data_IF_238912408630
#
_entry.id   IF_238912408630
#
_cell.length_a   1.000
_cell.length_b   1.000
_cell.length_c   1.000
_cell.angle_alpha   90.00
_cell.angle_beta   90.00
_cell.angle_gamma   90.00
#
_symmetry.space_group_name_H-M   'P 1'
#
loop_
_entity.id
_entity.type
_entity.pdbx_description
1 polymer ?
#
# COMPACT_ATOMS: atom_id res chain seq x y z
N UNK A 1 -7.93 44.93 -37.97
CA UNK A 1 -7.62 43.67 -39.57
C UNK A 1 -6.36 42.48 -39.79
N UNK A 2 -5.86 42.24 -37.83
CA UNK A 2 -4.31 41.83 -38.57
C UNK A 2 -4.70 40.42 -37.87
N UNK A 3 -5.88 39.99 -37.10
CA UNK A 3 -5.77 38.34 -36.69
C UNK A 3 -6.96 37.35 -37.30
N UNK A 4 -8.22 37.99 -37.81
CA UNK A 4 -8.93 37.14 -39.21
C UNK A 4 -7.86 36.87 -40.40
N UNK A 5 -6.98 36.98 -41.11
CA UNK A 5 -5.66 36.89 -41.52
C UNK A 5 -5.09 35.69 -41.08
N UNK A 6 -4.47 35.67 -40.03
CA UNK A 6 -3.52 34.79 -39.34
C UNK A 6 -4.01 33.93 -39.23
N UNK A 7 -5.41 33.39 -39.06
CA UNK A 7 -6.11 32.20 -38.26
C UNK A 7 -6.51 31.28 -40.21
N UNK A 8 -7.07 32.13 -40.76
CA UNK A 8 -7.23 32.26 -42.20
C UNK A 8 -6.31 31.72 -42.84
N UNK A 9 -4.85 32.15 -42.61
CA UNK A 9 -3.37 31.40 -43.40
C UNK A 9 -2.98 30.17 -42.74
N UNK A 10 -3.35 30.44 -41.81
CA UNK A 10 -2.93 28.74 -40.52
C UNK A 10 -4.22 27.31 -41.32
N UNK A 11 -5.40 27.95 -40.97
CA UNK A 11 -6.72 27.25 -41.86
C UNK A 11 -6.38 26.88 -43.09
N UNK A 12 -5.91 27.68 -44.12
CA UNK A 12 -5.54 27.43 -45.30
C UNK A 12 -4.47 26.47 -45.78
N UNK A 13 -3.13 27.05 -44.49
CA UNK A 13 -2.11 25.93 -44.37
C UNK A 13 -2.36 24.38 -44.09
N UNK A 14 -3.43 24.79 -43.47
CA UNK A 14 -3.84 22.96 -42.75
C UNK A 14 -4.83 22.27 -43.53
N UNK A 15 -5.58 23.38 -45.06
CA UNK A 15 -6.30 22.42 -46.08
C UNK A 15 -5.21 22.25 -46.78
N UNK A 16 -4.16 23.09 -47.39
CA UNK A 16 -3.56 22.64 -48.03
C UNK A 16 -1.96 21.67 -47.75
N UNK A 17 -1.86 21.45 -46.77
CA UNK A 17 -1.07 20.09 -46.54
C UNK A 17 -2.41 18.93 -46.24
N UNK A 18 -3.21 19.22 -46.73
CA UNK A 18 -4.28 17.67 -46.87
C UNK A 18 -4.84 17.87 -48.59
N UNK A 19 -3.38 18.27 -49.14
CA UNK A 19 -3.23 17.97 -50.62
C UNK A 19 -3.49 16.30 -50.61
N UNK A 20 -4.76 15.75 -51.71
CA UNK A 20 -4.90 15.09 -51.82
C UNK A 20 -3.47 13.97 -52.35
N UNK A 21 -3.58 13.20 -51.02
CA UNK A 21 -2.66 12.08 -51.54
C UNK A 21 -2.96 11.11 -52.98
N UNK A 22 -2.61 10.71 -53.22
CA UNK A 22 -2.91 10.03 -54.40
C UNK A 22 -3.46 9.09 -54.01
N UNK A 23 -4.38 8.47 -54.16
CA UNK A 23 -5.47 7.02 -53.71
C UNK A 23 -3.93 6.01 -54.20
N UNK A 24 -3.05 5.91 -54.96
CA UNK A 24 -1.84 4.76 -55.45
C UNK A 24 -0.69 5.07 -54.19
N UNK A 25 -0.48 5.87 -53.60
CA UNK A 25 0.60 6.01 -52.47
C UNK A 25 -0.35 5.89 -51.25
N UNK A 26 -1.56 5.90 -50.67
CA UNK A 26 -1.97 5.32 -49.81
C UNK A 26 -1.98 3.77 -49.67
N UNK A 27 -2.42 2.76 -50.99
CA UNK A 27 -2.67 1.93 -51.09
C UNK A 27 -0.91 1.41 -51.16
N UNK A 28 0.02 1.85 -51.39
CA UNK A 28 1.23 1.83 -50.90
C UNK A 28 1.61 1.79 -50.19
N UNK A 29 1.43 2.26 -49.31
CA UNK A 29 1.93 2.81 -47.90
C UNK A 29 1.26 1.67 -46.96
N UNK A 30 0.12 1.56 -47.38
CA UNK A 30 -0.89 0.24 -46.64
C UNK A 30 0.03 -1.26 -46.96
N UNK A 31 0.21 -1.21 -48.26
CA UNK A 31 0.74 -2.48 -48.59
C UNK A 31 2.04 -2.81 -47.98
N UNK A 32 2.92 -1.82 -47.83
CA UNK A 32 4.59 -1.93 -47.14
C UNK A 32 4.20 -1.77 -45.72
N UNK A 33 3.23 -1.46 -45.32
CA UNK A 33 2.73 -1.92 -43.72
C UNK A 33 2.59 -3.47 -43.65
N UNK A 34 1.80 -3.98 -44.32
CA UNK A 34 1.06 -5.27 -44.26
C UNK A 34 2.26 -6.41 -44.87
N UNK A 35 3.50 -5.46 -45.15
CA UNK A 35 4.89 -6.73 -45.55
C UNK A 35 5.80 -6.83 -43.87
N UNK A 36 5.36 -5.94 -43.35
CA UNK A 36 5.70 -6.09 -41.63
C UNK A 36 5.15 -7.33 -41.01
N UNK A 37 6.60 -8.07 -40.83
CA UNK A 37 5.79 -9.43 -40.02
C UNK A 37 5.47 -8.91 -38.48
N UNK A 38 3.99 -8.55 -38.06
CA UNK A 38 3.55 -8.45 -36.90
C UNK A 38 2.99 -9.31 -36.01
N UNK A 39 3.32 -10.78 -36.88
CA UNK A 39 2.56 -12.03 -36.10
C UNK A 39 3.63 -13.17 -35.73
N UNK A 40 2.60 -13.47 -34.18
CA UNK A 40 3.17 -14.31 -33.79
C UNK A 40 3.69 -15.92 -34.72
N UNK A 41 4.77 -16.51 -34.54
CA UNK A 41 5.30 -16.27 -32.76
C UNK A 41 7.04 -15.45 -33.12
N UNK A 42 6.64 -14.85 -34.13
CA UNK A 42 8.48 -13.63 -34.32
C UNK A 42 7.98 -12.45 -34.97
N UNK A 43 7.10 -11.83 -34.08
CA UNK A 43 6.98 -10.10 -34.69
C UNK A 43 8.17 -9.36 -34.38
N UNK A 44 8.01 -8.86 -35.26
CA UNK A 44 8.84 -7.42 -35.74
C UNK A 44 8.14 -6.16 -35.36
N UNK A 45 7.44 -5.62 -34.16
CA UNK A 45 7.04 -4.58 -33.59
C UNK A 45 7.62 -3.30 -33.84
N UNK A 46 9.00 -3.78 -33.81
CA UNK A 46 9.71 -2.19 -34.06
C UNK A 46 9.97 -1.77 -35.32
N UNK A 47 9.73 -2.72 -36.50
CA UNK A 47 10.04 -2.45 -37.81
C UNK A 47 8.34 -1.52 -38.23
N UNK A 48 7.53 -1.95 -37.51
CA UNK A 48 6.28 -1.40 -37.45
C UNK A 48 6.37 0.06 -36.51
N UNK A 49 6.39 0.06 -35.48
CA UNK A 49 6.52 1.31 -34.96
C UNK A 49 7.60 2.82 -35.69
N UNK A 50 8.80 2.29 -36.06
CA UNK A 50 9.67 2.78 -37.04
C UNK A 50 8.81 3.54 -38.28
N UNK A 51 8.04 2.30 -39.10
CA UNK A 51 6.93 2.62 -39.99
C UNK A 51 6.05 3.74 -40.15
N UNK A 52 5.24 3.72 -38.55
CA UNK A 52 4.32 4.27 -38.35
C UNK A 52 4.94 5.58 -37.82
N UNK A 53 5.93 5.94 -37.24
CA UNK A 53 6.47 7.28 -37.04
C UNK A 53 7.58 7.17 -37.96
N UNK A 54 8.01 7.11 -38.75
CA UNK A 54 8.29 7.52 -40.50
C UNK A 54 6.85 8.33 -40.63
N UNK A 55 5.84 8.04 -40.99
CA UNK A 55 4.48 8.50 -41.62
C UNK A 55 3.97 9.94 -40.83
N UNK A 56 4.23 9.43 -39.19
CA UNK A 56 3.87 10.69 -38.88
C UNK A 56 4.79 11.49 -38.90
N UNK A 57 6.39 11.79 -39.25
CA UNK A 57 7.62 12.81 -39.31
C UNK A 57 7.18 13.29 -40.22
N UNK A 58 6.74 12.60 -41.66
CA UNK A 58 6.13 12.76 -43.04
C UNK A 58 5.28 13.86 -42.92
N UNK A 59 4.45 13.99 -42.14
CA UNK A 59 3.00 14.78 -41.93
C UNK A 59 3.95 15.72 -40.94
N UNK A 60 4.90 16.07 -40.34
CA UNK A 60 4.71 16.61 -38.96
C UNK A 60 4.03 16.32 -38.17
N UNK A 61 3.38 15.70 -38.06
CA UNK A 61 2.74 15.40 -36.74
C UNK A 61 3.94 14.81 -35.80
N UNK A 62 3.92 15.50 -34.00
CA UNK A 62 4.40 14.87 -33.07
C UNK A 62 4.14 13.20 -33.37
N UNK A 63 4.53 12.14 -32.80
CA UNK A 63 4.35 11.14 -32.08
C UNK A 63 5.17 10.51 -30.89
N UNK A 64 5.03 10.25 -30.17
CA UNK A 64 5.46 9.30 -28.90
C UNK A 64 5.22 7.72 -28.62
N UNK A 65 6.36 6.88 -28.81
CA UNK A 65 6.62 5.46 -28.06
C UNK A 65 6.12 5.79 -26.96
N UNK A 66 5.30 4.36 -26.09
CA UNK A 66 5.46 3.77 -25.03
C UNK A 66 5.80 2.80 -24.76
N UNK A 67 7.42 2.70 -24.49
CA UNK A 67 7.41 1.20 -24.52
C UNK A 67 6.83 0.24 -23.87
N UNK A 68 6.62 1.01 -22.60
CA UNK A 68 5.13 0.38 -21.88
C UNK A 68 3.82 -0.59 -22.05
N UNK A 69 4.22 -1.53 -22.72
CA UNK A 69 3.45 -2.89 -22.92
C UNK A 69 2.07 -2.74 -22.70
N UNK A 70 1.39 -1.97 -23.10
CA UNK A 70 -0.18 -2.02 -23.13
C UNK A 70 -0.65 -1.88 -24.66
N UNK A 71 -0.89 -3.35 -24.65
CA UNK A 71 -1.70 -3.19 -25.92
C UNK A 71 -3.33 -4.18 -25.63
N UNK A 72 -3.82 -3.01 -26.36
CA UNK A 72 -5.56 -3.52 -26.04
C UNK A 72 -6.12 -4.85 -26.18
N UNK A 73 -5.11 -5.57 -27.45
CA UNK A 73 -5.52 -6.80 -27.95
C UNK A 73 -4.46 -7.88 -27.21
N UNK A 74 -3.40 -7.72 -26.61
CA UNK A 74 -2.72 -8.74 -25.95
C UNK A 74 -2.85 -8.72 -24.48
N UNK A 75 -2.78 -9.83 -24.19
CA UNK A 75 -2.59 -10.16 -22.91
C UNK A 75 -1.52 -10.36 -22.01
N UNK A 76 -1.46 -9.96 -20.48
CA UNK A 76 0.05 -9.85 -20.85
C UNK A 76 0.44 -10.98 -20.39
N UNK A 77 2.42 -10.49 -20.22
CA UNK A 77 3.02 -12.10 -20.05
C UNK A 77 3.22 -12.47 -18.54
N UNK A 78 2.83 -11.41 -17.70
CA UNK A 78 3.47 -11.18 -16.61
C UNK A 78 1.90 -10.16 -15.66
N UNK A 79 2.01 -10.64 -14.47
CA UNK A 79 0.98 -10.29 -13.33
C UNK A 79 1.66 -10.08 -11.88
N UNK A 80 1.73 -9.08 -11.16
CA UNK A 80 1.98 -9.03 -9.82
C UNK A 80 0.44 -8.26 -9.27
N UNK A 81 0.35 -8.62 -7.60
CA UNK A 81 -0.05 -8.41 -6.81
C UNK A 81 0.37 -8.56 -5.21
N UNK A 82 0.02 -7.00 -4.82
CA UNK A 82 0.75 -6.95 -3.45
C UNK A 82 -0.25 -7.32 -2.05
N UNK A 83 -0.17 -7.63 -1.40
CA UNK A 83 -1.03 -8.12 -0.20
C UNK A 83 -0.37 -7.40 1.25
N UNK A 84 -1.39 -7.53 1.70
CA UNK A 84 -0.91 -6.23 3.39
C UNK A 84 -1.44 -7.97 4.22
N UNK A 85 -0.89 -8.85 4.74
CA UNK A 85 -1.85 -9.91 5.52
C UNK A 85 -1.28 -9.71 6.95
N UNK A 86 -2.12 -9.98 7.88
CA UNK A 86 -2.44 -9.56 9.16
C UNK A 86 -2.09 -10.83 9.91
N UNK A 87 -1.39 -11.21 10.88
CA UNK A 87 -1.33 -12.66 11.88
C UNK A 87 -1.62 -12.44 13.24
N UNK A 88 -2.50 -12.57 13.39
CA UNK A 88 -3.12 -12.93 14.74
C UNK A 88 -1.94 -13.69 15.77
N UNK A 89 -1.37 -13.31 16.96
CA UNK A 89 -0.46 -14.09 18.10
C UNK A 89 -1.27 -15.32 18.48
N UNK A 90 -2.44 -16.22 18.05
CA UNK A 90 -2.62 -17.09 17.63
C UNK A 90 -2.23 -18.27 16.55
N UNK A 91 -1.63 -17.58 15.70
CA UNK A 91 -1.57 -18.49 14.39
C UNK A 91 -0.22 -18.67 14.30
N UNK A 92 -0.34 -19.97 13.17
CA UNK A 92 1.01 -20.38 13.27
C UNK A 92 1.59 -19.76 11.94
N UNK A 93 2.63 -18.48 12.23
CA UNK A 93 3.28 -18.10 10.77
C UNK A 93 3.83 -18.91 9.63
N UNK A 94 4.46 -20.01 9.84
CA UNK A 94 5.42 -21.26 9.55
C UNK A 94 3.84 -21.46 8.35
N UNK A 95 3.11 -22.24 8.91
CA UNK A 95 2.03 -23.09 8.15
C UNK A 95 1.29 -21.91 7.38
N UNK A 96 1.15 -21.20 7.69
CA UNK A 96 0.68 -19.84 6.52
C UNK A 96 1.76 -19.58 5.37
N UNK A 97 2.88 -19.49 5.99
CA UNK A 97 3.99 -19.23 4.49
C UNK A 97 3.86 -20.57 3.82
N UNK A 98 3.62 -21.89 4.39
CA UNK A 98 3.57 -22.78 3.54
C UNK A 98 2.80 -22.46 2.38
N UNK A 99 0.96 -22.68 3.26
CA UNK A 99 0.22 -22.43 2.06
C UNK A 99 0.57 -21.20 1.32
N UNK A 100 0.88 -20.27 1.28
CA UNK A 100 1.16 -19.34 0.36
C UNK A 100 2.38 -19.33 -0.73
N UNK A 101 3.18 -20.48 -0.43
CA UNK A 101 3.79 -20.99 -1.27
C UNK A 101 3.69 -22.24 -2.13
N UNK A 102 3.08 -22.87 -0.97
CA UNK A 102 2.41 -24.53 -2.03
C UNK A 102 1.10 -24.18 -2.51
N UNK A 103 -0.47 -23.65 -1.88
CA UNK A 103 -1.19 -24.01 -2.61
C UNK A 103 -1.28 -22.37 -2.90
N UNK A 104 -0.93 -20.96 -2.70
CA UNK A 104 -1.43 -19.95 -3.51
C UNK A 104 -0.61 -19.55 -5.28
N UNK A 105 1.15 -19.96 -4.62
CA UNK A 105 1.59 -19.19 -5.53
C UNK A 105 2.79 -20.44 -6.25
N UNK A 106 2.28 -21.65 -6.16
CA UNK A 106 3.18 -22.73 -6.61
C UNK A 106 3.79 -22.61 -7.63
N UNK A 107 5.25 -22.74 -7.85
CA UNK A 107 6.31 -22.77 -8.93
C UNK A 107 5.74 -23.65 -9.66
N UNK A 108 4.96 -24.39 -9.42
CA UNK A 108 4.86 -25.57 -10.69
C UNK A 108 3.67 -24.75 -11.37
N UNK A 109 3.20 -23.95 -11.22
CA UNK A 109 2.19 -22.85 -12.42
C UNK A 109 3.47 -21.92 -12.43
N UNK A 110 4.33 -21.55 -12.66
CA UNK A 110 5.04 -20.24 -12.53
C UNK A 110 4.86 -19.53 -11.87
N UNK A 111 4.58 -19.26 -11.27
CA UNK A 111 4.27 -18.47 -9.28
C UNK A 111 5.14 -18.35 -8.65
N UNK A 112 5.50 -16.94 -7.93
CA UNK A 112 6.46 -16.58 -6.88
C UNK A 112 5.80 -16.22 -5.99
N UNK A 113 6.49 -15.85 -4.72
CA UNK A 113 5.66 -15.43 -3.41
C UNK A 113 7.45 -14.58 -3.38
N UNK A 114 7.38 -12.91 -3.01
CA UNK A 114 8.42 -12.08 -2.55
C UNK A 114 7.92 -11.73 -0.91
N UNK A 115 8.29 -11.55 -0.04
CA UNK A 115 8.07 -11.10 1.14
C UNK A 115 9.08 -9.51 1.29
N UNK A 116 8.10 -8.30 0.87
CA UNK A 116 8.91 -7.17 0.93
C UNK A 116 9.08 -7.01 2.25
N UNK A 117 8.36 -6.83 3.06
CA UNK A 117 8.02 -7.21 4.55
C UNK A 117 7.73 -7.96 5.85
N UNK A 118 8.55 -8.99 6.56
CA UNK A 118 8.19 -10.02 6.90
C UNK A 118 8.52 -9.89 8.89
N UNK A 119 7.83 -10.47 9.85
CA UNK A 119 8.25 -10.40 10.83
C UNK A 119 8.58 -11.64 11.31
N UNK A 120 9.11 -12.37 11.60
CA UNK A 120 9.34 -13.69 12.13
C UNK A 120 9.66 -13.74 13.80
N UNK A 121 9.36 -14.39 14.63
CA UNK A 121 9.70 -15.43 16.16
C UNK A 121 8.37 -15.00 16.68
N UNK A 122 8.06 -15.46 18.27
CA UNK A 122 7.10 -16.25 18.67
C UNK A 122 6.28 -14.72 18.87
N UNK A 123 5.02 -14.80 18.56
CA UNK A 123 4.19 -13.94 19.29
C UNK A 123 4.19 -13.81 20.83
N UNK A 124 4.40 -12.55 21.37
CA UNK A 124 5.01 -11.96 22.44
C UNK A 124 3.58 -11.26 22.78
N UNK A 125 2.59 -11.92 23.83
CA UNK A 125 1.64 -11.41 24.76
C UNK A 125 1.54 -11.07 25.99
N UNK A 126 1.60 -9.53 26.17
CA UNK A 126 1.27 -9.27 27.67
C UNK A 126 0.27 -9.41 28.21
N UNK A 127 0.26 -10.05 29.60
CA UNK A 127 -1.08 -10.61 30.02
C UNK A 127 -1.73 -9.53 30.62
N UNK A 128 -3.06 -9.57 30.43
CA UNK A 128 -4.02 -8.03 30.13
C UNK A 128 -5.11 -8.27 31.22
N UNK A 129 -4.89 -8.94 32.85
CA UNK A 129 -5.48 -9.51 33.23
C UNK A 129 -5.18 -9.24 34.88
N UNK A 130 -6.01 -9.94 35.99
CA UNK A 130 -5.46 -9.88 37.28
C UNK A 130 -4.15 -10.13 37.70
N UNK A 131 -3.85 -10.90 37.31
CA UNK A 131 -1.97 -11.61 37.24
C UNK A 131 -1.12 -10.86 37.16
N UNK A 132 -1.27 -10.02 36.57
CA UNK A 132 -0.42 -9.26 36.09
C UNK A 132 -0.21 -7.80 36.38
N UNK A 133 0.44 -7.40 37.62
CA UNK A 133 0.34 -6.36 38.69
C UNK A 133 0.35 -5.04 37.73
N UNK A 134 0.94 -5.07 36.58
CA UNK A 134 1.35 -3.82 35.93
C UNK A 134 0.02 -3.25 35.39
N UNK A 135 -1.31 -4.62 34.89
CA UNK A 135 -2.12 -4.01 34.05
C UNK A 135 -2.81 -4.01 35.28
N UNK A 136 -3.17 -4.32 36.38
CA UNK A 136 -4.02 -3.87 37.40
C UNK A 136 -3.96 -2.27 38.17
N UNK A 137 -2.35 -2.33 38.06
CA UNK A 137 -1.99 -0.29 37.91
C UNK A 137 -2.76 0.09 36.94
N UNK A 138 -2.70 -0.16 35.62
CA UNK A 138 -3.56 0.85 34.63
C UNK A 138 -4.59 0.94 34.48
N UNK A 139 -5.77 -0.04 35.01
CA UNK A 139 -7.20 -0.08 35.20
C UNK A 139 -7.39 0.67 36.53
N UNK A 140 -6.41 0.46 37.71
CA UNK A 140 -6.89 1.96 39.00
C UNK A 140 -6.89 3.23 38.04
N UNK A 141 -5.60 3.50 37.69
CA UNK A 141 -5.17 5.19 37.44
C UNK A 141 -6.12 5.69 36.70
N UNK A 142 -6.81 4.67 35.43
CA UNK A 142 -7.81 4.86 34.56
C UNK A 142 -8.68 5.29 35.38
N UNK A 143 -9.24 4.51 35.77
CA UNK A 143 -10.63 4.88 37.05
C UNK A 143 -10.38 5.85 37.75
N UNK A 144 -9.28 6.06 38.26
CA UNK A 144 -8.70 7.35 39.14
C UNK A 144 -9.66 8.35 38.35
N UNK A 145 -8.73 8.47 36.86
CA UNK A 145 -9.27 9.58 35.80
C UNK A 145 -10.45 10.07 35.73
N UNK A 146 -11.18 8.72 36.17
CA UNK A 146 -12.65 9.23 35.81
C UNK A 146 -13.08 8.26 34.44
N UNK A 147 -12.54 7.20 34.32
CA UNK A 147 -12.28 6.48 32.48
C UNK A 147 -12.80 5.47 33.42
N UNK A 148 -12.70 4.09 32.03
CA UNK A 148 -13.22 2.89 32.35
C UNK A 148 -12.29 2.39 31.36
N UNK A 149 -11.51 1.42 31.30
CA UNK A 149 -11.14 0.28 30.52
C UNK A 149 -12.27 -0.56 29.86
N UNK A 150 -11.89 -0.64 28.53
CA UNK A 150 -12.69 -1.99 27.84
C UNK A 150 -12.13 -3.30 28.06
N UNK A 151 -12.61 -4.17 27.55
CA UNK A 151 -11.81 -5.47 27.45
C UNK A 151 -10.81 -5.34 26.12
N UNK A 152 -9.79 -6.01 26.75
CA UNK A 152 -8.37 -6.61 26.13
C UNK A 152 -8.58 -7.13 24.78
N UNK A 153 -8.12 -6.38 23.70
CA UNK A 153 -8.46 -6.90 22.52
C UNK A 153 -7.05 -7.05 21.77
N UNK A 154 -7.01 -7.79 20.51
CA UNK A 154 -5.92 -7.62 19.56
C UNK A 154 -6.08 -6.66 18.24
N UNK A 155 -5.05 -5.54 18.73
CA UNK A 155 -5.12 -4.72 17.89
C UNK A 155 -4.52 -5.29 16.17
N UNK A 156 -5.67 -5.13 15.46
CA UNK A 156 -4.71 -5.70 13.71
C UNK A 156 -3.97 -5.08 13.41
N UNK A 157 -3.30 -3.74 13.93
CA UNK A 157 -1.94 -2.90 13.35
C UNK A 157 -0.80 -3.02 14.19
N UNK A 158 0.41 -3.48 13.58
CA UNK A 158 1.37 -3.20 14.33
C UNK A 158 1.79 -2.01 15.40
N UNK A 159 2.74 -2.40 16.15
CA UNK A 159 3.15 -1.14 17.06
C UNK A 159 4.64 -1.85 17.45
N UNK A 160 5.52 -0.28 18.08
CA UNK A 160 6.44 -0.51 18.31
C UNK A 160 6.52 -1.27 19.99
N UNK A 161 5.40 -1.28 20.54
CA UNK A 161 5.03 -2.41 21.61
C UNK A 161 5.92 -3.52 21.65
N UNK A 162 5.81 -4.49 20.30
CA UNK A 162 6.49 -5.80 20.07
C UNK A 162 8.21 -5.53 20.53
N UNK A 163 8.78 -4.71 20.18
CA UNK A 163 9.66 -4.60 20.75
C UNK A 163 10.61 -4.21 22.70
N UNK A 164 9.68 -3.77 22.86
CA UNK A 164 9.43 -3.75 24.04
C UNK A 164 9.67 -4.92 24.71
N UNK A 165 8.44 -6.00 24.43
CA UNK A 165 8.54 -7.51 24.69
C UNK A 165 9.39 -8.10 24.07
N UNK A 166 9.93 -8.03 23.28
CA UNK A 166 11.21 -9.09 22.75
C UNK A 166 12.03 -8.45 23.74
N UNK A 167 12.26 -7.61 24.16
CA UNK A 167 13.25 -6.98 25.39
C UNK A 167 12.91 -7.68 26.59
N UNK A 168 11.86 -8.59 27.00
CA UNK A 168 11.15 -8.99 28.36
C UNK A 168 10.27 -7.86 29.30
N UNK A 169 10.38 -6.41 28.23
CA UNK A 169 9.29 -5.63 29.09
C UNK A 169 8.12 -5.25 28.69
N UNK A 170 7.16 -6.04 29.91
CA UNK A 170 5.40 -5.73 29.53
C UNK A 170 5.13 -4.68 28.66
N UNK A 171 3.97 -4.36 27.86
CA UNK A 171 3.60 -3.50 26.91
C UNK A 171 2.41 -3.53 26.63
N UNK A 172 1.86 -2.62 26.75
CA UNK A 172 0.32 -2.38 26.82
C UNK A 172 -0.33 -1.31 25.70
N UNK A 173 -0.96 -1.81 24.72
CA UNK A 173 -1.64 -1.02 23.89
C UNK A 173 -3.07 0.01 24.65
N UNK A 174 -3.07 1.57 24.85
CA UNK A 174 -3.76 1.96 25.29
C UNK A 174 -4.11 3.18 24.71
N UNK A 175 -5.46 3.80 24.49
CA UNK A 175 -5.42 4.96 24.10
C UNK A 175 -6.97 5.65 25.06
N UNK A 176 -6.94 6.89 25.65
CA UNK A 176 -7.65 7.57 26.52
C UNK A 176 -9.03 7.99 25.27
N UNK A 177 -8.88 8.22 24.07
CA UNK A 177 -9.71 8.50 22.92
C UNK A 177 -11.12 7.83 23.35
N UNK A 178 -12.00 8.49 23.93
CA UNK A 178 -13.21 8.12 23.88
C UNK A 178 -14.40 8.84 23.08
N UNK A 179 -15.25 8.30 22.81
CA UNK A 179 -16.31 8.79 22.03
C UNK A 179 -16.36 9.78 21.00
N UNK A 180 -15.06 9.05 19.94
CA UNK A 180 -14.66 9.42 18.73
C UNK A 180 -14.30 8.21 18.16
N UNK A 181 -15.08 8.64 16.72
CA UNK A 181 -14.82 7.64 15.61
C UNK A 181 -13.41 7.04 15.47
N UNK A 182 -13.10 5.16 15.09
CA UNK A 182 -12.00 5.17 14.70
C UNK A 182 -11.53 5.49 13.22
N UNK A 183 -10.92 6.72 13.15
CA UNK A 183 -10.88 6.83 11.66
C UNK A 183 -9.69 7.12 11.40
N UNK A 184 -8.41 6.23 12.51
CA UNK A 184 -7.13 6.11 11.91
C UNK A 184 -6.68 5.67 10.47
N UNK A 185 -5.64 6.75 10.15
CA UNK A 185 -5.31 6.42 8.55
C UNK A 185 -6.25 6.33 7.37
N UNK A 186 -7.11 7.31 8.10
CA UNK A 186 -8.93 7.30 7.07
C UNK A 186 -9.17 8.72 7.37
N UNK A 187 -9.71 9.22 5.61
CA UNK A 187 -9.98 10.39 5.56
C UNK A 187 -10.79 11.33 6.56
N UNK A 188 -10.14 12.59 6.91
CA UNK A 188 -10.77 13.37 7.53
C UNK A 188 -10.57 12.94 9.25
N UNK A 189 -9.64 12.32 9.49
CA UNK A 189 -9.42 11.93 10.99
C UNK A 189 -9.11 13.05 11.43
N UNK A 190 -9.85 13.12 13.05
CA UNK A 190 -10.07 14.27 14.17
C UNK A 190 -10.17 13.47 15.19
N UNK A 191 -9.84 14.70 16.11
CA UNK A 191 -10.07 14.22 17.67
C UNK A 191 -10.67 15.50 18.43
N UNK A 192 -11.54 15.42 18.88
CA UNK A 192 -12.36 16.73 19.80
C UNK A 192 -11.54 16.76 20.84
N UNK A 193 -11.11 18.41 20.65
CA UNK A 193 -10.29 19.08 21.58
C UNK A 193 -11.01 18.91 23.14
N UNK A 194 -12.17 18.69 23.91
CA UNK A 194 -12.25 17.98 25.18
C UNK A 194 -11.71 16.62 25.40
N UNK A 195 -12.08 15.64 24.16
CA UNK A 195 -11.21 14.31 24.36
C UNK A 195 -9.97 14.30 24.07
N UNK A 196 -9.50 15.24 23.72
CA UNK A 196 -7.76 15.75 23.93
C UNK A 196 -7.12 15.88 25.23
N UNK A 197 -8.25 16.49 25.80
CA UNK A 197 -7.53 17.11 27.09
C UNK A 197 -8.25 16.26 28.29
N UNK A 198 -9.02 15.70 27.92
CA UNK A 198 -9.41 14.54 28.97
C UNK A 198 -8.63 13.62 28.84
N UNK A 199 -7.91 13.14 27.94
CA UNK A 199 -7.31 12.06 27.32
C UNK A 199 -5.42 12.37 28.12
N UNK A 200 -5.41 13.70 28.23
CA UNK A 200 -3.99 14.23 29.10
C UNK A 200 -4.53 13.62 30.48
N UNK A 201 -5.28 14.26 31.28
CA UNK A 201 -5.49 14.11 32.85
C UNK A 201 -5.35 12.11 32.81
N UNK A 202 -6.20 11.55 31.86
CA UNK A 202 -5.93 10.06 31.88
C UNK A 202 -4.26 9.32 31.82
N UNK A 203 -3.37 10.39 30.93
CA UNK A 203 -2.58 9.93 30.80
C UNK A 203 -1.50 10.44 32.25
N UNK A 204 -1.56 11.18 32.35
CA UNK A 204 -0.99 12.28 33.79
C UNK A 204 -0.86 11.17 35.02
N UNK A 205 -2.25 10.68 35.11
CA UNK A 205 -2.79 9.65 36.36
C UNK A 205 -2.30 8.24 36.00
N UNK A 206 -2.03 7.98 34.66
CA UNK A 206 -1.11 6.07 34.33
C UNK A 206 0.55 6.78 34.91
N UNK A 207 0.81 7.70 34.21
CA UNK A 207 2.51 8.22 34.65
C UNK A 207 2.52 8.62 35.74
N UNK A 208 1.28 8.72 36.55
CA UNK A 208 1.74 8.68 37.81
C UNK A 208 1.66 8.37 39.09
N UNK A 209 1.20 6.59 38.98
CA UNK A 209 0.61 5.79 38.88
C UNK A 209 2.03 4.74 39.04
N UNK A 210 2.38 4.70 37.43
CA UNK A 210 3.72 3.88 37.50
C UNK A 210 5.22 4.69 38.05
N UNK A 211 5.07 5.71 37.90
CA UNK A 211 6.30 6.11 38.43
C UNK A 211 6.46 6.12 39.92
N UNK A 212 5.41 5.82 40.49
CA UNK A 212 5.31 5.67 42.36
C UNK A 212 5.26 4.69 42.90
N UNK A 213 4.94 3.37 41.87
CA UNK A 213 4.63 2.17 42.08
C UNK A 213 6.25 1.66 42.65
N UNK A 214 5.42 1.01 44.09
CA UNK A 214 6.91 0.50 44.30
C UNK A 214 6.59 -1.13 44.61
N UNK A 215 7.91 -1.31 43.63
CA UNK A 215 7.74 -2.92 43.89
C UNK A 215 7.53 -3.50 45.62
N UNK A 216 6.37 -4.13 45.85
CA UNK A 216 6.40 -4.87 47.19
C UNK A 216 7.48 -5.96 46.96
N UNK A 217 8.38 -6.43 48.12
CA UNK A 217 9.46 -7.24 47.74
C UNK A 217 9.36 -8.61 48.56
N UNK A 218 8.56 -9.07 47.37
CA UNK A 218 8.48 -10.88 48.38
C UNK A 218 9.36 -11.58 48.08
N UNK A 219 9.93 -11.56 48.93
CA UNK A 219 11.42 -12.99 49.21
C UNK A 219 12.36 -12.62 48.05
N UNK A 220 13.17 -11.92 47.86
CA UNK A 220 14.86 -12.89 47.34
C UNK A 220 15.36 -13.42 47.84
N UNK A 221 15.42 -14.14 48.78
CA UNK A 221 15.92 -15.29 49.11
C UNK A 221 15.27 -16.89 48.52
N UNK A 222 16.05 -17.25 48.05
CA UNK A 222 15.92 -18.52 47.05
C UNK A 222 16.25 -18.36 45.92
N UNK A 223 17.41 -18.08 45.19
CA UNK A 223 17.88 -19.25 44.33
C UNK A 223 20.10 -19.10 44.22
#
# INVERSE_FOLDING_TARGET
MSRLLLAQVVLALCILSAAADDGEAIVSRFQEYLRIDTVQPKPDYYKAVDFLSSQAKSLSLESQTNEFGFVMNLQPSEAEAGFDIRIPPSVDSEALERRLVEEWAPAARNMSVEFKQKHSGEPLLTTADDSNPWWRLLENAVKEAGGKTSKPEIFPASTDARYFRMAGVPAFGFSPISNTPSLLHDHNEYLGRAEYLKGIDVYVSIIKAYASYEIKSGSRDEL
#
